data_IF_213769284337
#
_entry.id   IF_213769284337
#
_cell.length_a   1.000
_cell.length_b   1.000
_cell.length_c   1.000
_cell.angle_alpha   90.00
_cell.angle_beta   90.00
_cell.angle_gamma   90.00
#
_symmetry.space_group_name_H-M   'P 1'
#
loop_
_entity.id
_entity.type
_entity.pdbx_description
1 polymer ?
#
# COMPACT_ATOMS: atom_id res chain seq x y z
N UNK A 1 -36.50 69.44 -7.79
CA UNK A 1 -35.22 69.40 -7.27
C UNK A 1 -35.15 67.27 -7.22
N UNK A 2 -34.96 67.16 -8.90
CA UNK A 2 -34.29 65.64 -8.90
C UNK A 2 -33.08 65.26 -8.66
N UNK A 3 -32.47 64.43 -7.80
CA UNK A 3 -31.15 64.23 -7.36
C UNK A 3 -30.92 63.04 -8.30
N UNK A 4 -30.02 62.62 -9.28
CA UNK A 4 -29.43 61.68 -9.90
C UNK A 4 -28.30 60.76 -8.90
N UNK A 5 -28.85 59.78 -7.97
CA UNK A 5 -27.91 58.93 -7.93
C UNK A 5 -27.30 58.07 -9.39
N UNK A 6 -25.60 58.31 -9.10
CA UNK A 6 -24.76 57.46 -10.41
C UNK A 6 -24.49 56.32 -9.55
N UNK A 7 -25.34 54.90 -10.05
CA UNK A 7 -24.37 53.62 -9.11
C UNK A 7 -22.97 52.93 -10.27
N UNK A 8 -22.01 53.21 -9.29
CA UNK A 8 -21.02 53.01 -9.89
C UNK A 8 -20.61 51.09 -9.41
N UNK A 9 -20.61 50.22 -10.96
CA UNK A 9 -20.99 48.73 -11.12
C UNK A 9 -19.11 48.56 -11.42
N UNK A 10 -18.99 48.05 -9.78
CA UNK A 10 -17.67 47.53 -9.17
C UNK A 10 -17.41 45.65 -10.25
N UNK A 11 -17.21 45.93 -11.07
CA UNK A 11 -17.16 44.75 -12.06
C UNK A 11 -16.12 43.87 -11.20
N UNK A 12 -16.75 43.10 -10.36
CA UNK A 12 -15.80 41.68 -10.34
C UNK A 12 -15.17 40.78 -11.27
N UNK A 13 -13.95 40.46 -11.31
CA UNK A 13 -12.97 39.65 -12.02
C UNK A 13 -13.18 38.60 -11.12
N UNK A 14 -14.24 37.61 -11.93
CA UNK A 14 -13.75 36.12 -12.00
C UNK A 14 -13.12 35.68 -12.64
N UNK A 15 -11.95 34.98 -10.87
CA UNK A 15 -11.07 34.14 -11.91
C UNK A 15 -11.15 32.79 -11.79
N UNK A 16 -11.94 32.40 -12.89
CA UNK A 16 -12.28 30.98 -12.79
C UNK A 16 -10.67 30.06 -12.99
N UNK A 17 -10.59 29.71 -12.02
CA UNK A 17 -9.33 28.63 -11.55
C UNK A 17 -9.71 27.31 -12.30
N UNK A 18 -9.40 27.37 -13.66
CA UNK A 18 -9.55 25.68 -14.10
C UNK A 18 -8.53 25.07 -13.46
N UNK A 19 -9.26 23.55 -13.00
CA UNK A 19 -8.75 22.92 -12.15
C UNK A 19 -7.52 22.34 -13.37
N UNK A 20 -6.42 21.91 -12.54
CA UNK A 20 -4.96 21.56 -13.10
C UNK A 20 -5.73 20.44 -14.15
N UNK A 21 -5.82 20.51 -14.92
CA UNK A 21 -5.53 18.78 -16.10
C UNK A 21 -4.66 17.99 -15.54
N UNK A 22 -5.50 16.68 -15.30
CA UNK A 22 -4.29 15.47 -15.17
C UNK A 22 -3.24 15.20 -16.36
N UNK A 23 -2.09 14.72 -15.87
CA UNK A 23 -1.16 14.64 -16.76
C UNK A 23 -0.63 13.49 -17.46
N UNK A 24 -1.50 12.78 -18.52
CA UNK A 24 -1.19 11.20 -18.91
C UNK A 24 0.28 11.53 -19.41
N UNK A 25 0.26 10.33 -19.91
CA UNK A 25 1.81 10.27 -20.60
C UNK A 25 1.10 9.21 -22.14
N UNK A 26 1.61 9.80 -23.30
CA UNK A 26 0.67 8.65 -24.89
C UNK A 26 -0.75 8.18 -24.41
N UNK A 27 -1.72 9.02 -23.48
CA UNK A 27 -2.82 8.77 -23.52
C UNK A 27 -3.20 7.58 -21.78
N UNK A 28 -1.57 7.02 -21.48
CA UNK A 28 -1.85 6.51 -20.30
C UNK A 28 -2.09 7.48 -18.76
N UNK A 29 -2.61 6.87 -17.94
CA UNK A 29 -3.00 7.20 -16.73
C UNK A 29 -2.38 6.54 -15.40
N UNK A 30 -1.45 5.40 -15.79
CA UNK A 30 -0.88 4.87 -15.31
C UNK A 30 0.58 4.82 -15.65
N UNK A 31 1.35 4.72 -15.82
CA UNK A 31 3.13 4.68 -16.22
C UNK A 31 3.71 4.67 -15.38
N UNK A 32 5.12 3.95 -15.82
CA UNK A 32 6.59 4.19 -15.41
C UNK A 32 7.52 5.03 -15.61
N UNK A 33 8.29 5.83 -14.77
CA UNK A 33 9.63 6.11 -14.97
C UNK A 33 10.68 5.67 -14.23
N UNK A 34 12.26 5.40 -14.06
CA UNK A 34 13.22 5.75 -13.54
C UNK A 34 14.19 7.20 -14.10
N UNK A 35 14.39 7.26 -12.57
CA UNK A 35 14.97 8.83 -12.15
C UNK A 35 16.45 8.18 -10.89
N UNK A 36 17.34 8.30 -11.49
CA UNK A 36 18.25 8.19 -10.90
C UNK A 36 18.99 6.53 -10.07
N UNK A 37 18.17 5.92 -11.15
CA UNK A 37 17.87 4.03 -11.12
C UNK A 37 17.11 3.89 -10.02
N UNK A 38 16.30 4.50 -9.11
CA UNK A 38 15.20 4.30 -8.64
C UNK A 38 13.15 4.84 -9.23
N UNK A 39 12.99 3.04 -10.08
CA UNK A 39 11.71 2.86 -10.38
C UNK A 39 10.48 3.70 -9.56
N UNK A 40 9.47 4.07 -10.44
CA UNK A 40 8.31 4.68 -9.78
C UNK A 40 7.61 4.36 -10.62
N UNK A 41 5.98 4.08 -9.99
CA UNK A 41 4.58 4.43 -10.76
C UNK A 41 4.50 5.66 -10.76
N UNK A 42 3.72 6.57 -11.66
CA UNK A 42 3.03 7.84 -11.66
C UNK A 42 1.42 7.60 -11.88
N UNK A 43 0.71 8.10 -11.62
CA UNK A 43 -0.75 8.26 -11.55
C UNK A 43 -1.09 9.31 -11.84
N UNK A 44 -2.03 9.64 -13.52
CA UNK A 44 -2.48 10.35 -13.77
C UNK A 44 -4.00 10.58 -13.14
N UNK A 45 -4.75 11.74 -12.65
CA UNK A 45 -5.94 11.68 -11.94
C UNK A 45 -6.13 13.37 -11.74
N UNK A 46 -7.79 13.26 -10.88
CA UNK A 46 -8.13 14.43 -10.60
C UNK A 46 -6.80 15.10 -9.17
N UNK A 47 -6.80 16.92 -9.59
CA UNK A 47 -6.09 17.30 -8.47
C UNK A 47 -6.78 16.81 -7.10
N UNK A 48 -5.72 17.26 -6.25
CA UNK A 48 -5.70 17.21 -4.90
C UNK A 48 -7.00 15.73 -4.36
N UNK A 49 -7.35 15.04 -5.11
CA UNK A 49 -7.40 13.76 -4.47
C UNK A 49 -6.41 12.17 -4.03
N UNK A 50 -6.74 11.34 -3.52
CA UNK A 50 -6.31 10.01 -3.53
C UNK A 50 -5.97 8.99 -4.44
N UNK A 51 -5.51 8.20 -4.99
CA UNK A 51 -5.81 6.96 -5.52
C UNK A 51 -4.88 5.90 -4.57
N UNK A 52 -5.92 4.86 -4.49
CA UNK A 52 -6.32 3.23 -3.70
C UNK A 52 -5.13 2.61 -4.82
N UNK A 53 -4.03 2.70 -4.65
CA UNK A 53 -3.25 1.09 -5.23
C UNK A 53 -3.41 -0.04 -4.29
N UNK A 54 -3.91 -1.17 -4.58
CA UNK A 54 -4.28 -2.42 -4.26
C UNK A 54 -3.13 -3.69 -4.31
N UNK A 55 -2.70 -3.67 -3.54
CA UNK A 55 -1.17 -4.47 -3.83
C UNK A 55 -1.65 -6.10 -3.12
N UNK A 56 -1.50 -7.11 -4.50
CA UNK A 56 -2.03 -8.29 -3.56
C UNK A 56 -0.86 -9.08 -3.33
N UNK A 57 -1.03 -10.11 -2.44
CA UNK A 57 -0.26 -10.90 -1.61
C UNK A 57 1.35 -10.33 -1.43
N UNK A 58 1.42 -9.31 -0.81
CA UNK A 58 2.68 -8.36 -0.21
C UNK A 58 3.06 -8.96 0.75
N UNK A 59 4.34 -9.88 0.58
CA UNK A 59 4.86 -10.44 1.90
C UNK A 59 4.79 -9.51 2.75
N UNK A 60 4.03 -9.91 3.87
CA UNK A 60 4.78 -8.75 5.40
C UNK A 60 5.72 -9.44 6.41
N UNK A 61 7.05 -9.48 6.67
CA UNK A 61 7.95 -10.06 7.43
C UNK A 61 6.84 -9.11 9.14
N UNK A 62 7.02 -10.29 9.84
CA UNK A 62 6.68 -9.38 11.24
C UNK A 62 7.53 -9.89 12.41
N UNK A 63 8.25 -9.61 13.16
CA UNK A 63 8.83 -10.02 14.25
C UNK A 63 7.63 -10.41 15.18
N UNK A 64 7.47 -12.12 15.92
CA UNK A 64 6.48 -12.44 16.90
C UNK A 64 7.47 -12.64 17.98
N UNK A 65 7.24 -12.47 19.40
CA UNK A 65 7.90 -13.14 20.64
C UNK A 65 6.86 -14.17 20.70
N UNK A 66 8.08 -15.42 20.67
CA UNK A 66 7.37 -16.85 21.44
C UNK A 66 6.53 -16.64 22.71
N UNK A 67 5.76 -17.67 22.83
CA UNK A 67 5.07 -17.25 24.42
C UNK A 67 5.63 -17.52 25.21
N UNK A 68 5.69 -18.04 26.46
CA UNK A 68 5.65 -18.38 27.75
C UNK A 68 5.82 -20.26 27.76
N UNK A 69 5.23 -20.84 26.90
CA UNK A 69 5.35 -22.55 26.26
C UNK A 69 5.71 -22.19 25.17
N UNK A 70 6.46 -21.52 24.65
CA UNK A 70 7.00 -21.47 22.89
C UNK A 70 6.39 -21.61 22.00
N UNK A 71 5.01 -20.99 22.24
CA UNK A 71 3.98 -21.10 21.01
C UNK A 71 4.23 -19.45 20.42
N UNK A 72 3.55 -19.56 19.21
CA UNK A 72 3.44 -18.31 18.31
C UNK A 72 2.09 -18.52 18.20
N UNK A 73 1.70 -17.67 17.84
CA UNK A 73 0.21 -17.01 17.38
C UNK A 73 -0.11 -16.49 16.69
N UNK A 74 -0.36 -16.88 15.35
CA UNK A 74 -0.78 -15.82 14.33
C UNK A 74 -1.99 -15.91 13.70
N UNK A 75 -2.74 -15.01 13.57
CA UNK A 75 -4.08 -14.36 13.07
C UNK A 75 -3.96 -14.03 11.71
N UNK A 76 -5.08 -13.92 10.63
CA UNK A 76 -5.04 -13.65 9.67
C UNK A 76 -6.53 -12.58 10.00
N UNK A 77 -6.55 -11.96 9.44
CA UNK A 77 -8.06 -11.13 8.84
C UNK A 77 -9.04 -11.63 8.17
N UNK A 78 -8.24 -12.27 7.08
CA UNK A 78 -8.96 -12.88 6.41
C UNK A 78 -9.41 -14.71 6.29
N UNK A 79 -8.78 -15.02 7.69
CA UNK A 79 -8.32 -16.57 7.61
C UNK A 79 -7.55 -17.75 6.96
N UNK A 80 -6.77 -16.52 5.54
CA UNK A 80 -6.36 -17.24 4.68
C UNK A 80 -4.63 -17.01 5.48
N UNK A 81 -4.17 -17.96 4.96
CA UNK A 81 -2.31 -18.19 5.32
C UNK A 81 -1.70 -18.83 4.54
N UNK A 82 -1.92 -18.59 2.86
CA UNK A 82 -1.30 -19.24 1.78
C UNK A 82 0.08 -17.94 2.16
N UNK A 83 1.12 -19.00 1.66
CA UNK A 83 2.60 -18.45 1.74
C UNK A 83 2.93 -18.20 3.17
N UNK A 84 2.33 -18.25 4.13
CA UNK A 84 2.89 -18.53 5.86
C UNK A 84 4.03 -19.09 6.13
N UNK A 85 5.16 -18.80 6.46
CA UNK A 85 6.46 -18.74 6.68
C UNK A 85 7.47 -18.45 8.18
N UNK A 86 7.76 -19.38 8.61
CA UNK A 86 8.03 -19.49 9.90
C UNK A 86 9.23 -19.40 10.50
N UNK A 87 10.27 -18.19 10.65
CA UNK A 87 11.62 -18.65 10.63
C UNK A 87 12.23 -18.98 8.77
N UNK A 88 11.75 -18.58 8.07
CA UNK A 88 11.85 -18.70 6.81
C UNK A 88 11.69 -20.55 6.13
N UNK A 89 11.03 -21.46 6.96
CA UNK A 89 10.23 -22.01 6.74
C UNK A 89 8.39 -22.24 6.42
N UNK A 90 8.10 -22.29 5.17
CA UNK A 90 7.14 -22.43 4.91
C UNK A 90 6.19 -23.64 5.89
N UNK A 91 5.44 -23.19 5.95
CA UNK A 91 4.08 -23.54 7.14
C UNK A 91 2.76 -23.83 6.08
N UNK A 92 2.58 -24.97 5.83
CA UNK A 92 0.80 -25.46 5.07
C UNK A 92 -0.05 -25.31 6.09
N UNK A 93 -0.56 -24.30 6.24
CA UNK A 93 -1.95 -24.50 7.15
C UNK A 93 -3.36 -25.37 6.74
N UNK A 94 -2.74 -25.86 5.34
CA UNK A 94 -4.38 -26.23 5.09
C UNK A 94 -4.81 -27.84 5.66
N UNK A 95 -3.37 -28.20 5.92
CA UNK A 95 -3.28 -29.51 6.71
C UNK A 95 -2.74 -29.81 7.89
N UNK A 96 -3.22 -28.34 8.82
CA UNK A 96 -2.73 -28.57 10.08
C UNK A 96 -4.53 -28.75 10.82
N UNK A 97 -4.16 -29.71 11.73
CA UNK A 97 -5.38 -30.48 12.33
C UNK A 97 -5.70 -29.05 13.51
N UNK A 98 -6.81 -28.79 13.83
CA UNK A 98 -7.76 -28.06 14.77
C UNK A 98 -7.58 -28.33 16.51
N UNK A 99 -6.88 -27.98 17.28
CA UNK A 99 -7.63 -28.33 18.40
C UNK A 99 -7.59 -27.05 19.51
N UNK A 100 -8.16 -26.83 20.34
CA UNK A 100 -7.93 -25.91 21.48
C UNK A 100 -7.08 -25.65 21.77
N UNK A 101 -6.23 -24.08 22.23
CA UNK A 101 -5.36 -23.84 22.43
C UNK A 101 -5.41 -23.79 24.21
N UNK A 102 -4.13 -25.09 24.09
CA UNK A 102 -3.76 -25.61 25.80
C UNK A 102 -3.48 -24.51 26.48
N UNK A 103 -4.00 -24.56 28.30
CA UNK A 103 -3.20 -23.73 29.28
C UNK A 103 -1.72 -23.54 29.62
N UNK A 104 -0.50 -22.38 29.43
CA UNK A 104 0.88 -22.88 29.44
C UNK A 104 0.57 -22.96 31.63
N UNK A 105 1.66 -23.76 31.69
CA UNK A 105 1.41 -24.27 33.05
C UNK A 105 3.62 -24.11 33.42
N UNK A 106 3.93 -23.59 34.51
CA UNK A 106 5.16 -23.67 33.82
C UNK A 106 6.10 -24.04 33.09
N UNK A 107 6.05 -23.29 32.18
CA UNK A 107 6.86 -22.94 30.69
C UNK A 107 6.56 -24.09 29.59
N UNK A 108 5.65 -25.05 29.95
CA UNK A 108 5.16 -25.51 28.78
C UNK A 108 3.36 -26.04 28.85
N UNK A 109 2.94 -26.38 28.08
CA UNK A 109 1.82 -26.87 27.53
C UNK A 109 1.21 -28.04 28.45
N UNK A 110 -0.02 -27.28 29.28
CA UNK A 110 -0.93 -28.51 30.11
C UNK A 110 -0.93 -29.63 29.11
N UNK A 111 -1.65 -29.84 28.23
CA UNK A 111 -1.35 -30.88 27.31
C UNK A 111 -0.38 -30.57 26.14
N UNK A 112 0.55 -31.38 25.99
CA UNK A 112 1.76 -31.64 25.02
C UNK A 112 1.44 -31.33 23.56
N UNK A 113 2.10 -30.43 23.04
CA UNK A 113 1.83 -30.44 21.55
C UNK A 113 3.06 -30.11 20.90
N UNK A 114 3.33 -31.10 20.13
CA UNK A 114 4.93 -31.43 19.45
C UNK A 114 4.88 -30.50 17.61
N UNK A 115 3.35 -30.72 17.30
CA UNK A 115 3.10 -30.34 15.64
C UNK A 115 2.36 -28.90 16.18
N UNK A 116 2.60 -28.11 15.01
CA UNK A 116 1.69 -26.82 14.79
C UNK A 116 0.21 -27.61 14.47
N UNK A 117 -0.48 -26.42 15.17
CA UNK A 117 -2.09 -26.72 14.90
C UNK A 117 -2.99 -25.36 14.78
N UNK A 118 -4.57 -25.43 14.13
CA UNK A 118 -5.27 -24.19 14.17
C UNK A 118 -5.89 -24.24 15.28
N UNK A 119 -5.93 -23.08 15.55
CA UNK A 119 -7.66 -23.25 17.18
C UNK A 119 -8.73 -23.13 16.47
N UNK A 120 -9.99 -23.42 17.12
CA UNK A 120 -10.98 -23.15 16.70
C UNK A 120 -11.66 -22.34 16.44
N UNK A 121 -11.09 -20.87 16.58
CA UNK A 121 -11.09 -19.27 16.09
C UNK A 121 -10.27 -19.30 14.63
N UNK A 122 -9.57 -20.30 14.05
CA UNK A 122 -9.33 -20.02 13.14
C UNK A 122 -6.96 -19.67 13.18
N UNK A 123 -6.86 -19.53 14.37
CA UNK A 123 -5.39 -18.96 14.38
C UNK A 123 -4.64 -19.81 14.24
N UNK A 124 -3.32 -19.93 13.61
CA UNK A 124 -2.24 -20.77 13.09
C UNK A 124 -1.11 -20.87 14.65
N UNK A 125 -1.19 -21.70 15.32
CA UNK A 125 -0.27 -22.07 16.72
C UNK A 125 1.00 -22.59 15.88
N UNK A 126 1.99 -22.12 16.18
CA UNK A 126 3.95 -22.82 16.10
C UNK A 126 4.23 -23.06 17.11
N UNK A 127 4.50 -24.68 17.43
CA UNK A 127 4.92 -24.43 18.81
C UNK A 127 6.56 -25.07 18.60
N UNK A 128 7.17 -25.82 19.68
CA UNK A 128 8.53 -25.67 19.72
C UNK A 128 9.48 -24.47 19.71
N UNK A 129 8.80 -23.29 19.52
CA UNK A 129 9.89 -21.97 19.52
C UNK A 129 10.54 -21.63 21.65
N UNK A 130 11.53 -21.59 21.34
CA UNK A 130 11.94 -20.94 22.52
C UNK A 130 11.05 -20.18 23.42
N UNK A 131 10.69 -20.46 24.55
CA UNK A 131 10.00 -19.01 25.29
C UNK A 131 10.84 -17.75 25.50
N UNK A 132 9.98 -17.16 25.08
CA UNK A 132 10.62 -15.43 24.91
C UNK A 132 11.71 -14.70 23.47
N UNK A 133 12.08 -15.94 22.85
CA UNK A 133 12.38 -15.76 21.37
C UNK A 133 11.58 -14.92 20.32
N UNK A 134 12.58 -13.90 19.80
CA UNK A 134 11.72 -13.60 18.65
C UNK A 134 12.17 -14.59 17.37
N UNK A 135 10.97 -15.11 17.04
CA UNK A 135 10.74 -15.39 15.49
C UNK A 135 10.19 -14.86 14.70
N UNK A 136 10.65 -14.71 13.61
CA UNK A 136 10.31 -14.51 12.17
C UNK A 136 8.86 -14.49 11.24
N UNK A 137 7.85 -14.57 11.55
CA UNK A 137 6.57 -14.60 10.67
C UNK A 137 6.85 -13.92 9.45
N UNK A 138 6.88 -14.39 7.88
CA UNK A 138 6.34 -14.06 6.99
C UNK A 138 4.68 -14.31 6.29
N UNK A 139 3.67 -13.28 6.37
CA UNK A 139 2.65 -13.85 6.38
C UNK A 139 2.28 -12.72 4.89
N UNK A 140 2.21 -13.25 3.61
CA UNK A 140 1.55 -12.70 2.43
C UNK A 140 0.15 -11.90 2.82
N UNK A 141 -0.38 -10.92 2.79
CA UNK A 141 -1.34 -10.34 3.01
C UNK A 141 -1.73 -8.99 1.94
N UNK A 142 -2.87 -8.62 1.75
CA UNK A 142 -3.57 -7.41 0.50
C UNK A 142 -3.01 -6.57 1.22
N UNK A 143 -2.53 -5.37 0.22
CA UNK A 143 -2.67 -4.41 1.26
C UNK A 143 -2.98 -2.84 0.32
N UNK A 144 -3.28 -1.96 0.85
CA UNK A 144 -3.74 -0.89 -0.13
C UNK A 144 -3.18 0.37 0.61
N UNK A 145 -2.35 0.77 -0.68
CA UNK A 145 -1.91 2.36 -0.41
C UNK A 145 -2.36 3.64 -1.15
N UNK A 146 -2.23 4.32 -0.10
CA UNK A 146 -3.37 5.77 -0.68
C UNK A 146 -2.26 6.54 -1.60
N UNK A 147 -1.67 6.87 -2.65
CA UNK A 147 -0.94 8.26 -3.37
C UNK A 147 -1.93 9.26 -3.06
N UNK A 148 -1.87 10.21 -2.91
CA UNK A 148 -1.53 11.73 -2.90
C UNK A 148 -1.61 12.72 -4.40
N UNK A 149 -2.67 12.82 -4.72
CA UNK A 149 -2.49 13.65 -6.48
C UNK A 149 -2.13 14.92 -5.95
N UNK A 150 -1.17 15.27 -6.43
CA UNK A 150 -0.85 17.29 -6.50
C UNK A 150 -1.67 18.10 -7.09
N UNK A 151 -1.73 19.25 -6.55
CA UNK A 151 -2.23 20.49 -7.39
C UNK A 151 -2.30 20.29 -8.94
N UNK A 152 -0.99 19.38 -9.64
CA UNK A 152 -1.00 19.97 -10.89
C UNK A 152 -1.99 18.12 -11.40
N UNK A 153 -2.06 17.55 -11.09
CA UNK A 153 -3.05 16.26 -11.01
C UNK A 153 -2.75 14.64 -11.09
N UNK A 154 -1.43 14.66 -11.16
CA UNK A 154 -0.61 13.58 -10.86
C UNK A 154 0.27 13.33 -9.28
N UNK A 155 0.22 11.86 -8.92
CA UNK A 155 0.94 11.66 -7.64
C UNK A 155 2.16 10.43 -8.01
N UNK A 156 2.92 9.66 -7.18
CA UNK A 156 4.33 8.81 -7.15
C UNK A 156 4.18 7.92 -6.48
N UNK A 157 3.83 6.92 -6.40
CA UNK A 157 4.33 5.62 -5.99
C UNK A 157 5.88 5.27 -6.52
N UNK A 158 6.31 5.50 -5.34
CA UNK A 158 8.49 5.21 -5.57
C UNK A 158 8.78 4.33 -4.61
N UNK A 159 9.78 3.16 -5.00
CA UNK A 159 10.43 2.09 -4.78
C UNK A 159 10.89 2.83 -3.51
N UNK A 160 11.19 1.96 -2.37
CA UNK A 160 12.13 2.34 -1.27
C UNK A 160 12.52 0.59 -0.98
N UNK A 161 13.80 0.43 0.20
CA UNK A 161 14.74 -0.35 0.40
C UNK A 161 13.66 -1.25 1.05
N UNK A 162 12.73 -0.53 1.96
CA UNK A 162 11.31 -1.32 2.41
C UNK A 162 10.07 -1.69 2.26
N UNK A 163 9.86 -1.06 0.53
CA UNK A 163 8.70 -0.97 0.17
C UNK A 163 8.87 -1.13 -1.45
N UNK A 164 9.72 -1.83 -1.86
CA UNK A 164 9.55 -2.06 -3.46
C UNK A 164 8.60 -1.60 -4.09
N UNK A 165 8.95 -1.84 -5.69
CA UNK A 165 7.33 -1.30 -6.44
C UNK A 165 6.84 -2.81 -6.40
N UNK A 166 5.40 -2.93 -6.04
CA UNK A 166 4.94 -3.81 -6.53
C UNK A 166 5.04 -4.39 -7.86
N UNK A 167 5.61 -5.80 -8.36
CA UNK A 167 5.18 -6.28 -9.61
C UNK A 167 3.74 -5.94 -10.44
N UNK A 168 3.03 -6.46 -9.62
CA UNK A 168 1.52 -6.24 -10.41
C UNK A 168 0.54 -5.45 -9.11
N UNK A 169 0.02 -4.85 -9.29
CA UNK A 169 -1.21 -3.72 -8.59
C UNK A 169 -2.53 -3.80 -9.01
N UNK A 170 -3.49 -3.25 -8.54
CA UNK A 170 -5.06 -2.49 -8.75
C UNK A 170 -5.18 -1.10 -8.20
N UNK A 171 -5.79 -0.35 -9.51
CA UNK A 171 -5.91 0.52 -9.42
C UNK A 171 -7.41 0.90 -9.75
N UNK A 172 -8.32 1.01 -8.41
CA UNK A 172 -10.10 0.51 -8.57
C UNK A 172 -10.35 -0.59 -8.72
N UNK A 173 -10.39 -1.26 -9.86
CA UNK A 173 -11.02 -2.59 -10.26
C UNK A 173 -10.18 -3.10 -11.30
N UNK A 174 -9.38 -2.18 -11.96
CA UNK A 174 -8.06 -2.34 -12.75
C UNK A 174 -6.92 -3.02 -12.78
N UNK A 175 -6.45 -3.55 -13.04
CA UNK A 175 -5.10 -4.89 -13.11
C UNK A 175 -3.89 -4.31 -13.95
N UNK A 176 -2.84 -4.04 -13.45
CA UNK A 176 -1.98 -3.28 -13.77
C UNK A 176 -0.25 -4.33 -13.36
N UNK A 177 0.59 -4.65 -14.27
CA UNK A 177 2.13 -4.82 -14.01
C UNK A 177 2.93 -4.31 -14.24
N UNK A 178 3.94 -4.26 -13.61
CA UNK A 178 4.90 -2.80 -13.31
C UNK A 178 5.46 -2.98 -14.80
N UNK A 179 5.47 -4.03 -15.15
CA UNK A 179 6.76 -4.37 -16.29
C UNK A 179 6.20 -3.84 -18.17
N UNK A 180 4.88 -4.09 -17.52
CA UNK A 180 3.62 -3.98 -18.84
C UNK A 180 3.22 -2.02 -18.91
N UNK A 181 3.81 -1.41 -17.67
CA UNK A 181 3.27 -0.09 -17.42
C UNK A 181 3.94 0.50 -18.96
N UNK A 182 3.50 1.68 -19.77
CA UNK A 182 4.33 2.25 -20.79
C UNK A 182 5.21 3.26 -19.29
N UNK A 183 6.12 3.62 -20.60
CA UNK A 183 7.58 3.94 -19.80
C UNK A 183 8.00 5.79 -20.54
N UNK A 184 7.83 6.27 -19.14
CA UNK A 184 8.41 7.68 -19.43
C UNK A 184 9.80 8.08 -19.38
N UNK A 185 10.21 9.10 -19.82
CA UNK A 185 11.68 9.35 -19.65
C UNK A 185 11.90 10.04 -18.68
N UNK A 186 11.15 10.34 -18.39
CA UNK A 186 11.13 11.26 -16.47
C UNK A 186 9.53 11.32 -15.95
N UNK A 187 9.91 12.28 -14.82
CA UNK A 187 8.44 12.22 -14.10
C UNK A 187 8.07 13.68 -14.37
N UNK A 188 7.05 13.81 -13.96
CA UNK A 188 6.76 15.39 -14.30
C UNK A 188 6.85 15.96 -13.14
N UNK A 189 6.73 17.49 -13.11
CA UNK A 189 7.08 18.44 -11.97
C UNK A 189 5.83 19.49 -11.77
N UNK A 190 5.55 19.30 -10.69
CA UNK A 190 4.50 20.11 -10.40
C UNK A 190 5.32 21.41 -9.71
N UNK A 191 4.98 22.13 -9.73
CA UNK A 191 5.32 23.81 -9.25
C UNK A 191 4.13 24.53 -8.77
N UNK A 192 4.01 25.54 -7.95
CA UNK A 192 3.36 26.28 -6.94
C UNK A 192 3.89 27.75 -7.07
N UNK A 193 3.00 28.66 -7.44
CA UNK A 193 3.31 30.09 -6.88
C UNK A 193 1.83 30.55 -7.20
N UNK A 194 1.40 31.79 -6.27
CA UNK A 194 0.63 32.41 -5.92
C UNK A 194 -1.07 31.57 -5.60
N UNK A 195 -0.52 30.10 -5.36
CA UNK A 195 -1.77 29.57 -5.52
C UNK A 195 -2.04 28.55 -6.72
N UNK A 196 -1.59 29.20 -7.59
CA UNK A 196 -1.53 28.59 -9.04
C UNK A 196 -0.26 27.55 -9.05
N UNK A 197 -1.12 26.21 -9.21
CA UNK A 197 -0.19 24.67 -9.72
C UNK A 197 0.62 24.74 -11.37
N UNK A 198 1.22 24.67 -11.50
CA UNK A 198 2.01 24.65 -13.37
C UNK A 198 2.73 23.21 -13.03
N UNK A 199 2.16 22.06 -13.83
CA UNK A 199 2.99 21.03 -14.50
C UNK A 199 3.62 20.99 -15.18
N UNK A 200 5.01 20.65 -15.39
CA UNK A 200 5.86 20.65 -16.51
C UNK A 200 6.02 19.13 -16.73
N UNK A 201 6.73 19.02 -18.03
CA UNK A 201 6.69 17.53 -18.20
C UNK A 201 8.22 17.76 -18.78
N UNK A 202 9.17 16.81 -18.80
CA UNK A 202 10.46 16.88 -18.91
C UNK A 202 10.53 17.05 -20.65
N UNK A 203 11.37 17.41 -21.14
CA UNK A 203 11.46 18.14 -22.70
C UNK A 203 12.24 16.54 -23.07
N UNK A 204 11.41 15.92 -23.89
CA UNK A 204 11.43 14.44 -24.62
C UNK A 204 10.52 13.25 -24.28
N UNK A 205 9.60 13.86 -23.54
CA UNK A 205 8.09 13.24 -23.01
C UNK A 205 7.25 13.13 -24.56
#
# INVERSE_FOLDING_TARGET
>A
MLKKLSAGAIAALAFISTPALAIPYQGATVYKASVGGVDQIIFSATANTRVAVSIENQTRNTGRIAGSCGEVKISSSTGDYGGLEVDDTPVDSSTLPVFNLPSCVSGAFAEPRTANFKTSTGQVVIVGKTPGSAVKVNLPSDVTRYVTINGCGFGILKATSSSPIPASFKVGTESYTFSALTTSPGVPICRSSNGVYTGYVPSGW
#
